data_IF_436679630291
#
_entry.id   IF_436679630291
#
_cell.length_a   1.000
_cell.length_b   1.000
_cell.length_c   1.000
_cell.angle_alpha   90.00
_cell.angle_beta   90.00
_cell.angle_gamma   90.00
#
_symmetry.space_group_name_H-M   'P 1'
#
loop_
_entity.id
_entity.type
_entity.pdbx_description
1 polymer ?
#
# COMPACT_ATOMS: atom_id res chain seq x y z
N UNK A 1 -10.83 -4.48 10.23
CA UNK A 1 -9.57 -4.16 9.19
C UNK A 1 -8.77 -4.26 10.02
N UNK A 2 -7.79 -5.11 10.38
CA UNK A 2 -6.29 -5.54 10.57
C UNK A 2 -5.39 -4.30 10.18
N UNK A 3 -4.24 -4.23 11.08
CA UNK A 3 -3.19 -3.02 11.19
C UNK A 3 -2.61 -3.28 9.59
N UNK A 4 -2.16 -4.02 9.31
CA UNK A 4 -1.64 -5.04 8.41
C UNK A 4 -1.99 -4.82 6.68
N UNK A 5 -3.20 -4.46 6.90
CA UNK A 5 -4.12 -4.03 5.40
C UNK A 5 -3.93 -2.89 4.94
N UNK A 6 -3.16 -1.59 6.00
CA UNK A 6 -3.30 -0.61 6.25
C UNK A 6 -1.91 0.06 5.19
N UNK A 7 -2.12 0.64 4.39
CA UNK A 7 -0.86 1.20 3.34
C UNK A 7 -0.54 2.43 4.14
N UNK A 8 1.02 2.89 4.53
CA UNK A 8 1.27 4.28 4.99
C UNK A 8 1.59 5.35 3.83
N UNK A 9 1.68 6.19 3.96
CA UNK A 9 1.54 7.42 2.60
C UNK A 9 2.39 8.17 3.56
N UNK A 10 3.51 9.05 3.00
CA UNK A 10 4.58 10.12 3.74
C UNK A 10 3.35 11.53 3.27
N UNK A 11 3.30 12.17 4.22
CA UNK A 11 2.98 13.94 3.62
C UNK A 11 3.68 14.31 4.34
N UNK A 12 4.08 15.55 3.55
CA UNK A 12 5.09 17.17 4.41
C UNK A 12 3.97 17.78 4.19
N UNK A 13 4.76 18.64 6.17
CA UNK A 13 4.14 20.24 6.43
C UNK A 13 5.34 20.79 6.51
N UNK A 14 5.59 21.46 5.62
CA UNK A 14 6.43 22.18 5.93
C UNK A 14 8.46 21.44 5.64
N UNK A 15 8.73 21.77 7.41
CA UNK A 15 10.06 20.71 7.07
C UNK A 15 9.46 19.47 7.41
N UNK A 16 9.12 19.42 8.23
CA UNK A 16 8.62 18.10 8.91
C UNK A 16 7.48 16.66 8.03
N UNK A 17 8.40 16.20 7.90
CA UNK A 17 7.58 14.48 6.99
C UNK A 17 6.85 13.77 8.04
N UNK A 18 5.71 12.94 7.78
CA UNK A 18 4.94 12.30 8.61
C UNK A 18 4.40 11.17 8.12
N UNK A 19 4.06 9.85 8.57
CA UNK A 19 3.59 8.59 7.94
C UNK A 19 1.88 9.23 8.26
N UNK A 20 1.17 8.59 7.43
CA UNK A 20 -0.44 8.81 7.89
C UNK A 20 -0.92 7.25 7.45
N UNK A 21 -2.08 7.00 7.39
CA UNK A 21 -2.87 5.84 7.34
C UNK A 21 -3.29 6.52 5.65
N UNK A 22 -2.93 5.58 4.27
CA UNK A 22 -3.46 6.06 3.31
C UNK A 22 -4.83 5.00 3.18
N UNK A 23 -5.80 5.81 1.82
CA UNK A 23 -7.08 4.83 1.56
C UNK A 23 -6.39 3.22 0.96
N UNK A 24 -5.53 3.25 0.38
CA UNK A 24 -5.08 1.77 -0.10
C UNK A 24 -3.77 2.01 -0.49
N UNK A 25 -3.91 0.65 -1.37
CA UNK A 25 -2.36 0.75 -1.80
C UNK A 25 -2.07 1.20 -3.12
N UNK A 26 -0.95 1.76 -3.82
CA UNK A 26 -0.80 2.23 -5.00
C UNK A 26 -0.58 1.14 -6.33
N UNK A 27 -0.67 1.37 -7.37
CA UNK A 27 -1.04 0.59 -8.21
C UNK A 27 0.98 -0.12 -8.45
N UNK A 28 1.70 0.77 -8.08
CA UNK A 28 3.44 0.57 -8.37
C UNK A 28 3.68 -0.16 -6.98
N UNK A 29 2.98 -0.18 -6.25
CA UNK A 29 3.22 -1.03 -4.90
C UNK A 29 2.55 -2.73 -5.40
N UNK A 30 1.68 -2.95 -5.66
CA UNK A 30 0.65 -3.85 -6.06
C UNK A 30 1.79 -4.86 -6.87
N UNK A 31 2.09 -3.93 -8.07
CA UNK A 31 3.18 -4.44 -9.19
C UNK A 31 4.48 -5.13 -8.53
N UNK A 32 5.09 -3.96 -7.92
CA UNK A 32 6.47 -4.35 -7.14
C UNK A 32 6.07 -5.87 -6.03
N UNK A 33 4.90 -6.02 -6.06
CA UNK A 33 4.82 -7.11 -4.79
C UNK A 33 4.31 -8.48 -5.65
N UNK A 34 4.16 -8.52 -6.77
CA UNK A 34 3.59 -9.28 -7.53
C UNK A 34 2.17 -9.76 -7.65
N UNK A 35 1.53 -8.49 -7.42
CA UNK A 35 0.54 -7.74 -7.28
C UNK A 35 -0.63 -7.77 -8.28
N UNK A 36 -1.79 -8.58 -8.81
CA UNK A 36 -2.87 -7.51 -9.70
C UNK A 36 -3.66 -7.04 -9.29
N UNK A 37 -4.51 -5.95 -9.24
CA UNK A 37 -5.66 -4.86 -9.08
C UNK A 37 -6.45 -6.32 -8.45
N UNK A 38 -7.32 -6.96 -9.53
CA UNK A 38 -8.23 -8.23 -9.14
C UNK A 38 -7.68 -8.93 -7.76
N UNK A 39 -6.86 -9.37 -8.41
CA UNK A 39 -6.05 -10.44 -7.31
C UNK A 39 -6.02 -9.70 -5.50
N UNK A 40 -5.69 -8.43 -5.72
CA UNK A 40 -6.00 -7.80 -4.31
C UNK A 40 -7.10 -7.15 -3.82
N UNK A 41 -7.95 -7.06 -4.58
CA UNK A 41 -9.28 -6.86 -4.30
C UNK A 41 -9.94 -8.34 -4.23
N UNK A 42 -9.95 -9.40 -4.34
CA UNK A 42 -10.53 -10.81 -4.39
C UNK A 42 -10.00 -10.80 -2.65
N UNK A 43 -8.60 -10.70 -2.38
CA UNK A 43 -8.14 -10.76 -1.14
C UNK A 43 -8.54 -10.06 0.07
N UNK A 44 -9.57 -8.27 -0.26
CA UNK A 44 -10.21 -7.67 0.43
C UNK A 44 -8.91 -6.87 0.82
N UNK A 45 -7.95 -6.69 0.22
CA UNK A 45 -6.89 -5.62 -0.21
C UNK A 45 -7.35 -4.66 -0.52
N UNK A 46 -7.09 -3.03 0.13
CA UNK A 46 -7.47 -1.61 -0.33
C UNK A 46 -6.50 -1.27 -1.49
N UNK A 47 -7.21 -0.95 -2.80
CA UNK A 47 -6.04 -0.33 -3.49
C UNK A 47 -6.50 1.16 -3.80
N UNK A 48 -6.23 1.90 -4.02
CA UNK A 48 -5.89 3.77 -4.69
C UNK A 48 -5.25 3.46 -5.65
N UNK A 49 -6.27 3.46 -6.84
CA UNK A 49 -5.10 3.87 -8.38
C UNK A 49 -4.84 5.07 -8.80
N UNK A 50 -5.35 6.06 -7.90
CA UNK A 50 -4.60 7.32 -7.98
C UNK A 50 -3.23 7.74 -7.31
N UNK A 51 -2.99 7.00 -7.24
CA UNK A 51 -1.85 7.20 -6.16
C UNK A 51 -0.62 6.95 -6.70
N UNK A 52 0.41 7.92 -6.84
CA UNK A 52 1.60 7.24 -8.14
C UNK A 52 2.64 7.35 -6.99
N UNK A 53 2.54 7.48 -5.92
CA UNK A 53 3.46 7.27 -4.85
C UNK A 53 4.06 5.89 -4.05
N UNK A 54 5.10 5.22 -4.41
CA UNK A 54 5.49 3.98 -3.73
C UNK A 54 6.55 3.68 -2.64
N UNK A 55 6.58 3.38 -1.66
CA UNK A 55 6.83 3.03 -0.29
C UNK A 55 7.44 1.51 -0.30
N UNK A 56 8.19 1.47 -0.18
CA UNK A 56 9.19 0.26 0.60
C UNK A 56 8.48 -0.99 1.79
N UNK A 57 8.33 -0.06 2.45
CA UNK A 57 7.37 -1.02 3.92
C UNK A 57 6.01 -1.05 3.38
N UNK A 58 5.25 -0.55 2.32
CA UNK A 58 3.94 -0.91 1.49
C UNK A 58 4.24 -2.45 0.93
N UNK A 59 5.28 -2.80 0.21
CA UNK A 59 5.71 -3.62 -0.58
C UNK A 59 6.37 -4.62 0.04
N UNK A 60 6.95 -4.45 1.41
CA UNK A 60 7.14 -5.34 2.17
C UNK A 60 5.91 -6.33 3.09
N UNK A 61 5.39 -5.40 3.02
CA UNK A 61 3.41 -5.75 3.50
C UNK A 61 3.32 -6.44 2.56
N UNK A 62 2.94 -6.20 1.94
CA UNK A 62 2.20 -6.72 0.75
C UNK A 62 3.16 -8.18 0.16
N UNK A 63 4.16 -8.50 0.25
CA UNK A 63 4.49 -9.13 -0.11
C UNK A 63 4.59 -10.76 0.83
N UNK A 64 4.37 -9.86 2.29
CA UNK A 64 4.05 -10.97 3.75
C UNK A 64 3.01 -11.27 3.81
N UNK A 65 1.68 -10.86 2.77
CA UNK A 65 0.35 -11.10 3.16
C UNK A 65 0.19 -11.94 2.14
N UNK A 66 1.09 -12.68 0.84
CA UNK A 66 1.11 -13.01 -0.57
C UNK A 66 1.66 -14.81 0.16
N UNK A 67 2.47 -14.55 0.86
CA UNK A 67 3.49 -15.91 1.30
C UNK A 67 2.32 -16.03 2.05
N UNK A 68 1.38 -15.99 3.29
CA UNK A 68 0.84 -16.77 3.63
C UNK A 68 -0.59 -17.22 2.69
#
# INVERSE_FOLDING_TARGET
MTDETIPLAKRRRGITVFWRRARGFSLGELKEAGLNVDKARKMGIPVDPRRRSIHKENIEKLKELVKS
#
